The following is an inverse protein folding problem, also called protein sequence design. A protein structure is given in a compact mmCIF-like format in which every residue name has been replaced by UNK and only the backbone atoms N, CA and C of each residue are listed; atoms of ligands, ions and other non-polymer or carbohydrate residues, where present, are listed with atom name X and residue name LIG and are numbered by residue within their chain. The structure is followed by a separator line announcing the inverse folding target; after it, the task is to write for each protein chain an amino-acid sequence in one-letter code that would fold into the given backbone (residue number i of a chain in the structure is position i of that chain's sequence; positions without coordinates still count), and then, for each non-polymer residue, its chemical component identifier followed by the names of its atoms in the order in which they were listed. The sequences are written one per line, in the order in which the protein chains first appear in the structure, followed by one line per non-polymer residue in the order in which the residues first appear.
data_IF_370732357820
#
_entry.id   IF_370732357820
#
_cell.length_a   1.000
_cell.length_b   1.000
_cell.length_c   1.000
_cell.angle_alpha   90.00
_cell.angle_beta   90.00
_cell.angle_gamma   90.00
#
_symmetry.space_group_name_H-M   'P 1'
#
loop_
_entity.id
_entity.type
_entity.pdbx_description
1 polymer ?
#
# COMPACT_ATOMS: atom_id res chain seq x y z
N UNK A 1 0.81 -7.23 8.00
CA UNK A 1 0.12 -8.26 7.24
C UNK A 1 0.36 -9.27 8.01
N UNK A 2 -1.30 -9.41 8.22
CA UNK A 2 -1.11 -10.99 9.20
C UNK A 2 -1.22 -11.98 8.59
N UNK A 3 -0.20 -13.02 8.64
CA UNK A 3 -0.24 -14.12 8.02
C UNK A 3 -0.92 -15.23 8.60
N UNK A 4 -1.66 -15.82 7.28
CA UNK A 4 -2.70 -16.87 7.51
C UNK A 4 -2.54 -17.81 6.11
N UNK A 5 -2.69 -19.18 6.76
CA UNK A 5 -2.86 -20.01 5.50
C UNK A 5 -4.12 -20.31 4.93
N UNK A 6 -4.09 -20.21 3.60
CA UNK A 6 -5.29 -19.61 2.70
C UNK A 6 -6.06 -20.82 3.24
N UNK A 7 -5.75 -22.05 3.09
CA UNK A 7 -6.77 -23.43 3.38
C UNK A 7 -7.41 -23.84 4.54
N UNK A 8 -7.01 -22.57 5.56
CA UNK A 8 -7.20 -23.23 7.23
C UNK A 8 -7.40 -22.06 7.82
N UNK A 9 -7.71 -21.09 7.23
CA UNK A 9 -7.94 -19.36 7.72
C UNK A 9 -9.48 -20.06 8.05
N UNK A 10 -9.70 -19.19 9.19
CA UNK A 10 -11.65 -18.76 9.36
C UNK A 10 -12.11 -18.12 8.52
N UNK A 11 -13.42 -18.33 8.50
CA UNK A 11 -14.33 -16.94 8.06
C UNK A 11 -14.13 -15.60 9.13
N UNK A 12 -14.07 -15.98 9.80
CA UNK A 12 -13.59 -14.70 10.96
C UNK A 12 -12.72 -14.36 10.78
N UNK A 13 -11.75 -14.33 10.39
CA UNK A 13 -9.87 -14.19 10.66
C UNK A 13 -10.34 -13.54 8.91
N UNK A 14 -11.19 -13.82 8.02
CA UNK A 14 -10.89 -13.61 6.98
C UNK A 14 -11.38 -12.28 6.65
N UNK A 15 -13.10 -12.19 7.43
CA UNK A 15 -13.80 -11.08 7.52
C UNK A 15 -13.07 -9.99 8.67
N UNK A 16 -12.49 -10.13 9.30
CA UNK A 16 -11.49 -9.15 10.03
C UNK A 16 -10.43 -8.36 9.02
N UNK A 17 -9.67 -9.51 8.17
CA UNK A 17 -8.89 -8.86 7.16
C UNK A 17 -9.71 -7.76 6.48
N UNK A 18 -10.18 -8.30 5.65
CA UNK A 18 -11.42 -7.27 4.46
C UNK A 18 -12.00 -6.38 5.25
N UNK A 19 -12.65 -6.15 6.32
CA UNK A 19 -13.03 -5.28 7.36
C UNK A 19 -12.10 -4.12 7.45
N UNK A 20 -10.96 -4.56 8.02
CA UNK A 20 -9.79 -3.59 8.33
C UNK A 20 -9.05 -2.93 6.63
N UNK A 21 -9.30 -3.41 5.98
CA UNK A 21 -7.95 -3.67 5.15
C UNK A 21 -8.91 -3.01 3.87
N UNK A 22 -10.22 -3.01 3.63
CA UNK A 22 -11.06 -2.66 2.27
C UNK A 22 -12.20 -1.86 2.99
N UNK A 23 -12.87 -2.37 4.12
CA UNK A 23 -14.62 -1.78 4.44
C UNK A 23 -14.21 -0.42 5.10
N UNK A 24 -13.39 -0.48 5.94
CA UNK A 24 -12.95 0.53 7.13
C UNK A 24 -12.57 1.73 6.29
N UNK A 25 -11.12 2.00 5.51
CA UNK A 25 -11.03 2.93 4.31
C UNK A 25 -12.16 3.65 4.11
N UNK A 26 -13.30 2.41 3.30
CA UNK A 26 -14.63 3.37 2.42
C UNK A 26 -15.62 4.14 3.58
N UNK A 27 -15.45 3.46 5.20
CA UNK A 27 -16.12 4.14 5.90
C UNK A 27 -16.18 5.67 6.16
N UNK A 28 -14.29 5.91 6.35
CA UNK A 28 -14.04 6.88 6.58
C UNK A 28 -14.23 7.61 5.72
N UNK A 29 -13.73 7.43 4.47
CA UNK A 29 -14.03 8.09 3.26
C UNK A 29 -15.30 8.72 3.04
N UNK A 30 -16.17 8.07 3.10
CA UNK A 30 -17.70 8.26 3.70
C UNK A 30 -18.42 9.49 4.62
N UNK A 31 -17.42 9.03 5.57
CA UNK A 31 -17.80 10.05 6.98
C UNK A 31 -17.18 11.09 6.32
N UNK A 32 -15.86 11.55 5.86
CA UNK A 32 -15.48 12.87 5.99
C UNK A 32 -15.89 13.46 4.92
N UNK A 33 -16.30 12.51 3.67
CA UNK A 33 -17.27 13.18 1.97
C UNK A 33 -17.82 14.57 2.43
N UNK A 34 -18.93 14.39 3.14
CA UNK A 34 -19.73 16.03 3.56
C UNK A 34 -19.01 17.01 4.28
N UNK A 35 -18.09 16.67 5.12
CA UNK A 35 -17.30 17.58 5.73
C UNK A 35 -16.17 18.15 4.31
N UNK A 36 -15.95 17.52 3.71
CA UNK A 36 -15.00 17.80 2.83
C UNK A 36 -15.49 18.93 1.60
N UNK A 37 -16.86 18.55 1.07
CA UNK A 37 -18.03 18.90 0.34
C UNK A 37 -18.03 20.63 0.55
N UNK A 38 -17.92 20.30 2.21
CA UNK A 38 -18.89 22.04 2.95
C UNK A 38 -17.30 22.57 2.36
N UNK A 39 -16.53 22.15 2.79
CA UNK A 39 -15.28 23.32 2.46
C UNK A 39 -14.20 23.46 1.36
N UNK A 40 -15.67 23.04 0.25
CA UNK A 40 -15.41 23.21 -0.98
C UNK A 40 -13.86 22.15 -1.77
N UNK A 41 -14.01 21.11 -1.21
CA UNK A 41 -13.22 19.80 -1.91
C UNK A 41 -11.98 18.99 -0.55
N UNK A 42 -10.90 18.44 -1.37
CA UNK A 42 -10.25 17.86 0.12
C UNK A 42 -9.30 16.93 -0.50
N UNK A 43 -8.37 16.23 -0.24
CA UNK A 43 -7.55 14.94 -0.60
C UNK A 43 -7.28 14.25 0.52
N UNK A 44 -8.16 12.64 -0.11
CA UNK A 44 -7.61 11.33 0.66
C UNK A 44 -6.67 10.75 0.24
N UNK A 45 -5.85 10.07 1.31
CA UNK A 45 -4.48 9.08 0.66
C UNK A 45 -4.53 8.24 1.55
N UNK A 46 -5.40 6.79 0.41
CA UNK A 46 -5.13 5.51 0.96
C UNK A 46 -3.82 5.05 1.33
N UNK A 47 -3.69 3.90 2.14
CA UNK A 47 -2.05 3.32 2.30
C UNK A 47 -2.86 1.98 1.85
N UNK A 48 -2.30 1.53 0.63
CA UNK A 48 -2.46 0.46 0.26
C UNK A 48 -0.94 -0.53 0.25
N UNK A 49 -0.47 -1.23 -0.15
CA UNK A 49 0.78 -2.08 -0.29
C UNK A 49 1.66 -2.96 -1.50
N UNK A 50 2.84 -3.05 -1.93
CA UNK A 50 2.72 -3.85 -2.79
C UNK A 50 2.19 -5.61 -2.87
N UNK A 51 1.95 -5.94 -1.32
CA UNK A 51 0.89 -6.99 -1.84
C UNK A 51 -0.22 -6.99 -2.72
N UNK A 52 -1.18 -5.84 -2.87
CA UNK A 52 -2.01 -5.45 -3.51
C UNK A 52 -1.80 -5.39 -4.94
N UNK A 53 -0.33 -5.56 -5.36
CA UNK A 53 -0.34 -5.22 -6.95
C UNK A 53 0.43 -6.68 -7.58
N UNK A 54 1.17 -7.29 -6.76
CA UNK A 54 1.67 -8.97 -6.34
C UNK A 54 1.29 -9.93 -6.14
N UNK A 55 1.70 -11.38 -6.50
CA UNK A 55 1.55 -12.57 -5.34
C UNK A 55 1.90 -11.66 -4.09
N UNK A 56 1.31 -11.95 -2.89
CA UNK A 56 1.85 -12.12 -1.43
C UNK A 56 1.08 -13.76 -0.61
N UNK A 57 2.31 -14.66 -0.74
CA UNK A 57 2.19 -15.79 -0.22
C UNK A 57 2.16 -15.50 1.01
N UNK A 58 1.54 -16.61 1.96
CA UNK A 58 0.88 -16.57 3.33
C UNK A 58 -0.04 -15.08 3.75
N UNK A 59 -0.39 -14.65 2.82
CA UNK A 59 -1.86 -13.44 2.90
C UNK A 59 -2.44 -12.95 1.85
N UNK A 60 -2.95 -13.89 1.37
CA UNK A 60 -3.71 -14.19 0.05
C UNK A 60 -4.75 -13.18 0.29
N UNK A 61 -5.45 -12.90 1.83
CA UNK A 61 -6.40 -12.16 1.83
C UNK A 61 -6.38 -10.85 2.01
N UNK A 62 -5.37 -10.43 2.67
CA UNK A 62 -4.88 -9.24 3.15
C UNK A 62 -4.00 -8.64 1.33
N UNK A 63 -3.98 -9.19 0.60
CA UNK A 63 -3.11 -9.26 -0.57
C UNK A 63 -4.69 -8.53 -1.59
N UNK A 64 -5.62 -9.20 -1.62
CA UNK A 64 -7.16 -9.07 -2.11
C UNK A 64 -7.68 -8.11 -1.57
N UNK A 65 -7.58 -7.91 -0.26
CA UNK A 65 -8.02 -6.64 0.46
C UNK A 65 -7.54 -5.26 0.05
N UNK A 66 -6.08 -5.09 -0.34
CA UNK A 66 -5.14 -3.99 -0.52
C UNK A 66 -5.72 -3.65 -2.21
N UNK A 67 -5.73 -5.10 -2.98
CA UNK A 67 -6.25 -4.84 -4.88
C UNK A 67 -7.37 -4.02 -4.74
N UNK A 68 -8.30 -4.77 -3.47
CA UNK A 68 -9.91 -3.64 -3.44
C UNK A 68 -9.81 -2.68 -3.37
N UNK A 69 -8.42 -2.13 -2.41
CA UNK A 69 -8.41 -0.45 -1.95
C UNK A 69 -7.93 0.23 -3.06
N UNK A 70 -7.43 -0.34 -4.06
CA UNK A 70 -6.43 0.30 -5.18
C UNK A 70 -7.40 0.65 -6.17
N UNK A 71 -8.73 -0.28 -6.30
CA UNK A 71 -9.36 0.07 -7.46
C UNK A 71 -10.70 0.98 -6.60
N UNK A 72 -11.28 0.47 -5.47
CA UNK A 72 -11.96 1.64 -4.86
C UNK A 72 -11.65 3.06 -4.86
N UNK A 73 -9.89 3.14 -4.46
CA UNK A 73 -9.10 4.59 -4.96
C UNK A 73 -9.68 5.19 -6.39
N UNK A 74 -9.77 4.42 -6.89
CA UNK A 74 -10.11 4.86 -8.38
C UNK A 74 -11.47 5.08 -9.07
N UNK A 75 -12.34 4.41 -8.68
CA UNK A 75 -13.87 4.75 -8.19
C UNK A 75 -14.11 5.71 -7.66
N UNK A 76 -13.95 5.90 -6.34
CA UNK A 76 -14.37 7.39 -5.44
C UNK A 76 -13.36 8.42 -6.49
N UNK A 77 -12.31 8.71 -6.79
CA UNK A 77 -11.93 9.35 -7.62
C UNK A 77 -12.47 10.05 -8.29
N UNK A 78 -13.13 9.54 -9.36
CA UNK A 78 -14.13 9.27 -10.31
C UNK A 78 -15.54 9.84 -9.79
N UNK A 79 -16.46 9.14 -9.06
CA UNK A 79 -17.09 9.64 -8.45
C UNK A 79 -17.26 10.95 -7.39
N UNK A 80 -16.23 11.03 -6.75
CA UNK A 80 -16.37 12.34 -6.01
C UNK A 80 -15.14 13.67 -6.32
N UNK A 81 -14.70 13.47 -8.33
CA UNK A 81 -13.95 14.62 -8.76
C UNK A 81 -14.55 16.28 -9.07
N UNK A 82 -15.87 15.44 -9.40
CA UNK A 82 -17.14 16.88 -9.40
C UNK A 82 -16.86 17.86 -7.46
N UNK A 83 -16.95 16.77 -6.27
CA UNK A 83 -17.05 18.32 -5.66
C UNK A 83 -15.74 18.35 -5.09
N UNK A 84 -14.63 18.23 -5.69
CA UNK A 84 -13.39 18.79 -5.54
C UNK A 84 -12.47 18.15 -4.87
N UNK A 85 -12.91 16.87 -4.60
CA UNK A 85 -12.19 15.94 -3.64
C UNK A 85 -11.17 14.71 -4.76
N UNK A 86 -9.98 14.75 -4.26
CA UNK A 86 -9.01 14.27 -5.04
C UNK A 86 -9.26 12.94 -4.23
N UNK A 87 -8.85 11.89 -4.59
CA UNK A 87 -8.69 10.21 -4.23
C UNK A 87 -7.74 9.47 -4.91
N UNK A 88 -6.28 9.22 -3.66
CA UNK A 88 -4.88 8.34 -4.52
C UNK A 88 -4.94 7.78 -3.64
N UNK A 89 -3.73 6.81 -4.09
CA UNK A 89 -3.53 5.47 -2.93
C UNK A 89 -2.17 5.72 -3.23
N UNK A 90 -1.24 5.27 -2.27
CA UNK A 90 0.28 4.69 -1.51
C UNK A 90 0.04 3.61 -1.90
N UNK A 91 0.91 2.87 -2.66
CA UNK A 91 1.81 1.78 -2.27
C UNK A 91 2.56 1.19 -1.87
N UNK A 92 2.99 1.07 -0.22
CA UNK A 92 3.70 1.01 0.64
C UNK A 92 4.38 -0.33 0.28
N UNK A 93 5.94 -0.16 -0.04
CA UNK A 93 7.57 -1.18 -0.49
C UNK A 93 7.21 -2.12 1.19
N UNK A 94 8.63 -2.25 0.70
CA UNK A 94 9.08 -2.92 2.32
C UNK A 94 9.51 -2.23 3.19
N UNK A 95 8.96 -1.82 4.37
CA UNK A 95 9.24 -0.85 5.71
C UNK A 95 9.69 -1.81 6.46
N UNK A 96 10.67 -1.05 7.43
CA UNK A 96 10.86 -1.17 8.74
C UNK A 96 10.00 -0.59 9.72
N UNK A 97 9.16 -1.21 10.29
CA UNK A 97 8.35 -1.09 11.14
C UNK A 97 8.38 -1.74 12.53
N UNK A 98 7.44 -1.23 13.18
CA UNK A 98 7.57 -1.77 15.21
C UNK A 98 7.32 -3.44 14.76
N UNK A 99 6.72 -3.91 13.71
CA UNK A 99 6.22 -5.53 13.91
C UNK A 99 7.70 -5.72 12.17
N UNK A 100 8.40 -5.42 12.37
CA UNK A 100 9.45 -6.13 11.43
C UNK A 100 10.33 -7.27 11.57
N UNK A 101 10.50 -7.53 13.16
CA UNK A 101 10.76 -8.73 12.80
C UNK A 101 10.27 -10.09 12.71
N UNK A 102 8.69 -9.82 13.14
CA UNK A 102 7.82 -10.55 13.02
C UNK A 102 7.43 -10.82 11.37
N UNK A 103 7.71 -9.92 10.55
CA UNK A 103 7.76 -9.91 9.20
C UNK A 103 8.69 -10.55 8.11
N UNK A 104 9.94 -9.94 8.77
CA UNK A 104 11.40 -10.01 7.73
C UNK A 104 12.11 -10.51 8.65
N UNK A 105 11.80 -11.17 9.85
CA UNK A 105 12.99 -12.02 10.68
C UNK A 105 14.05 -10.84 11.55
N UNK A 106 15.47 -11.46 11.81
CA UNK A 106 16.21 -11.21 12.61
C UNK A 106 16.88 -9.67 11.92
N UNK A 107 17.79 -9.32 12.74
CA UNK A 107 18.21 -8.15 11.75
C UNK A 107 19.37 -8.28 10.75
N UNK A 108 19.85 -9.42 10.64
CA UNK A 108 20.37 -10.30 9.77
C UNK A 108 19.44 -10.38 8.13
N UNK A 109 18.05 -10.94 8.37
CA UNK A 109 17.65 -11.36 7.34
C UNK A 109 17.05 -9.85 7.23
N UNK A 110 16.96 -8.65 8.16
CA UNK A 110 16.17 -7.66 7.88
C UNK A 110 16.98 -6.83 7.04
N UNK A 111 18.52 -7.08 6.90
CA UNK A 111 19.66 -6.66 6.10
C UNK A 111 19.71 -7.15 4.98
N UNK A 112 19.30 -8.20 4.63
CA UNK A 112 19.70 -9.12 3.46
C UNK A 112 18.26 -8.51 2.80
N UNK A 113 17.16 -7.88 3.02
CA UNK A 113 16.00 -7.85 2.16
C UNK A 113 16.55 -6.34 1.89
N UNK A 114 16.74 -5.17 3.25
CA UNK A 114 17.47 -4.01 2.92
C UNK A 114 18.40 -4.12 1.58
N UNK A 115 19.21 -4.66 1.66
CA UNK A 115 20.82 -5.12 0.14
C UNK A 115 20.02 -5.51 -0.87
N UNK A 116 18.67 -6.03 -0.74
CA UNK A 116 18.20 -6.35 -2.06
C UNK A 116 17.52 -5.11 -2.76
N UNK A 117 17.28 -4.54 -2.00
CA UNK A 117 16.12 -3.14 -2.55
C UNK A 117 17.06 -2.22 -3.59
N UNK A 118 16.68 -1.72 -4.22
CA UNK A 118 17.60 -0.73 -5.40
C UNK A 118 17.89 0.56 -4.72
N UNK A 119 17.48 0.99 -3.77
CA UNK A 119 18.36 2.07 -2.52
C UNK A 119 19.08 1.54 -1.60
N UNK A 120 19.47 0.37 -1.37
CA UNK A 120 19.80 -0.53 0.05
C UNK A 120 19.70 0.18 1.23
N UNK A 121 18.00 0.42 1.49
CA UNK A 121 17.45 0.18 2.77
C UNK A 121 15.66 0.13 2.60
N UNK A 122 15.00 -0.43 3.38
CA UNK A 122 14.19 -0.47 4.24
C UNK A 122 13.32 0.79 3.99
N UNK A 123 12.12 1.15 3.73
CA UNK A 123 11.74 1.96 3.92
C UNK A 123 11.59 1.81 5.16
N UNK A 124 11.06 3.54 5.75
CA UNK A 124 10.54 4.07 6.61
C UNK A 124 9.00 5.03 7.00
N UNK A 125 8.40 4.85 7.88
CA UNK A 125 7.58 6.39 8.02
C UNK A 125 7.33 7.51 7.40
N UNK A 126 8.72 7.96 7.41
CA UNK A 126 9.05 9.35 7.13
C UNK A 126 9.19 9.24 5.39
N UNK A 127 9.52 8.15 4.71
CA UNK A 127 9.05 8.29 3.57
C UNK A 127 7.60 8.31 2.71
N UNK A 128 6.75 7.58 3.85
CA UNK A 128 5.16 7.18 3.34
C UNK A 128 5.02 9.34 3.19
N UNK A 129 5.62 9.56 4.65
CA UNK A 129 4.70 10.56 5.03
C UNK A 129 5.21 11.97 3.92
N UNK A 130 6.69 12.09 3.17
CA UNK A 130 6.59 12.84 2.46
C UNK A 130 5.85 12.64 0.68
N UNK A 131 5.51 11.42 0.47
CA UNK A 131 4.64 11.19 -0.62
C UNK A 131 3.11 11.61 -0.34
N UNK A 132 2.48 11.17 1.48
CA UNK A 132 1.10 11.56 1.70
C UNK A 132 1.86 13.05 1.63
N UNK A 133 2.05 13.88 2.34
CA UNK A 133 2.23 15.45 2.50
C UNK A 133 2.11 15.96 0.52
N UNK A 134 2.67 15.30 0.02
CA UNK A 134 2.91 15.57 -1.57
C UNK A 134 1.45 15.97 -2.60
N UNK A 135 0.66 14.68 -1.90
CA UNK A 135 -0.53 14.46 -2.38
C UNK A 135 -1.81 14.72 -1.94
N UNK A 136 -1.61 15.89 -0.36
CA UNK A 136 -2.27 16.88 0.01
C UNK A 136 -2.21 17.53 -0.30
N UNK A 137 -0.88 18.14 -0.81
CA UNK A 137 -0.81 19.81 -1.32
C UNK A 137 -1.67 20.07 -2.23
N UNK A 138 -1.19 21.51 -2.91
CA UNK A 138 -1.78 21.84 -3.86
C UNK A 138 -0.57 21.71 -5.19
N UNK A 139 0.90 21.11 -4.90
CA UNK A 139 1.72 20.65 -5.97
C UNK A 139 0.92 19.39 -7.16
N UNK A 140 -0.07 18.58 -5.83
CA UNK A 140 -0.93 17.64 -6.61
C UNK A 140 -2.25 17.93 -7.24
N UNK A 141 -2.27 19.14 -7.10
CA UNK A 141 -3.91 19.28 -7.96
C UNK A 141 -4.78 18.82 -9.19
N UNK A 142 -3.68 18.78 -9.70
CA UNK A 142 -3.85 17.29 -10.89
C UNK A 142 -3.82 15.95 -11.01
N UNK A 143 -3.67 15.82 -9.51
CA UNK A 143 -3.47 14.29 -9.51
C UNK A 143 -4.71 13.28 -8.38
N UNK A 144 -5.47 12.51 -8.94
CA UNK A 144 -6.33 12.18 -8.61
C UNK A 144 -6.99 10.54 -9.44
N UNK A 145 -7.24 9.94 -8.42
CA UNK A 145 -7.08 8.09 -8.72
C UNK A 145 -5.29 7.59 -9.28
N UNK A 146 -4.33 8.08 -8.62
CA UNK A 146 -3.53 7.71 -8.49
C UNK A 146 -2.81 6.78 -7.97
N UNK A 147 -2.08 5.34 -8.36
CA UNK A 147 -1.51 4.78 -7.74
C UNK A 147 -0.18 4.63 -7.12
N UNK A 148 0.52 5.47 -6.27
CA UNK A 148 1.67 6.22 -6.35
C UNK A 148 2.27 4.57 -5.27
N UNK A 149 3.58 3.91 -5.95
CA UNK A 149 4.95 3.40 -5.05
C UNK A 149 5.56 4.40 -4.72
N UNK A 150 5.68 3.75 -3.65
CA UNK A 150 6.78 4.16 -2.15
C UNK A 150 7.23 2.96 -2.16
N UNK A 151 8.28 2.51 -2.74
CA UNK A 151 9.07 1.19 -2.29
C UNK A 151 10.55 0.90 -3.15
N UNK A 152 11.16 2.29 -3.12
CA UNK A 152 12.52 2.70 -3.57
C UNK A 152 13.16 1.75 -4.41
N UNK A 153 12.27 1.28 -5.61
CA UNK A 153 12.48 0.81 -6.77
C UNK A 153 12.15 -0.55 -6.53
N UNK A 154 11.10 -1.37 -5.17
CA UNK A 154 10.69 -2.39 -5.32
C UNK A 154 11.49 -3.85 -5.40
N UNK A 155 10.94 -4.78 -4.82
CA UNK A 155 11.88 -5.77 -5.61
C UNK A 155 12.46 -6.45 -6.85
N UNK A 156 13.78 -6.84 -7.03
CA UNK A 156 14.77 -7.29 -7.71
C UNK A 156 13.70 -8.24 -8.56
N UNK A 157 13.64 -8.78 -10.12
CA UNK A 157 13.01 -9.77 -10.77
C UNK A 157 13.71 -10.63 -10.08
N UNK A 158 13.45 -12.04 -9.68
CA UNK A 158 13.86 -12.65 -9.11
C UNK A 158 14.74 -14.29 -9.99
N UNK A 159 14.22 -13.67 -11.00
CA UNK A 159 14.50 -14.28 -12.31
C UNK A 159 16.59 -13.99 -12.83
N UNK A 160 16.45 -12.51 -12.21
CA UNK A 160 17.91 -12.41 -12.64
C UNK A 160 18.83 -12.73 -11.38
N UNK A 161 18.15 -13.50 -10.64
CA UNK A 161 19.25 -14.20 -9.09
C UNK A 161 19.48 -16.00 -9.89
N UNK A 162 18.52 -15.71 -10.90
CA UNK A 162 18.67 -17.58 -11.77
C UNK A 162 20.01 -17.67 -12.89
N UNK A 163 19.54 -16.60 -13.45
CA UNK A 163 20.19 -16.36 -15.16
C UNK A 163 21.59 -15.92 -14.90
N UNK A 164 22.41 -16.89 -13.85
CA UNK A 164 24.02 -16.84 -13.67
C UNK A 164 24.65 -16.79 -15.61
N UNK A 165 24.35 -15.44 -15.78
CA UNK A 165 25.58 -15.47 -17.49
C UNK A 165 27.00 -15.61 -17.19
N UNK A 166 27.80 -16.17 -17.97
CA UNK A 166 29.35 -16.46 -17.62
C UNK A 166 30.28 -15.20 -17.23
N UNK A 167 30.15 -14.53 -16.97
CA UNK A 167 30.19 -12.88 -16.37
C UNK A 167 29.40 -11.94 -15.65
N UNK A 168 29.37 -12.59 -14.23
CA UNK A 168 28.92 -11.67 -13.27
C UNK A 168 29.88 -11.29 -12.00
#
# INVERSE_FOLDING_TARGET
SPAGKAEASSPRFIDAILKLNLAAPLYMAQAAHPHMVAAGGGSIVNIASVSGIRPSPGTAVYGAAKAGLLNLTQTLAQEWGGAGIRVNAIIAGLMATENAEATYGDAAAQAAVAASMPLGRMGTGADLAGAVLWLCSPLAAWVSGARLNVDGGGERPYFLDLVKGPEA
#
